data_IF_337104434246
#
_entry.id   IF_337104434246
#
_cell.length_a   1.000
_cell.length_b   1.000
_cell.length_c   1.000
_cell.angle_alpha   90.00
_cell.angle_beta   90.00
_cell.angle_gamma   90.00
#
_symmetry.space_group_name_H-M   'P 1'
#
loop_
_entity.id
_entity.type
_entity.pdbx_description
1 polymer ?
#
# COMPACT_ATOMS: atom_id res chain seq x y z
N UNK A 1 6.59 -9.92 -19.21
CA UNK A 1 7.62 -11.31 -18.01
C UNK A 1 5.83 -11.90 -17.56
N UNK A 2 6.74 -12.70 -17.22
CA UNK A 2 6.15 -14.09 -16.24
C UNK A 2 6.07 -13.47 -15.12
N UNK A 3 5.15 -13.13 -13.87
CA UNK A 3 5.15 -13.29 -12.17
C UNK A 3 5.20 -14.49 -11.74
N UNK A 4 6.26 -14.38 -10.88
CA UNK A 4 6.38 -14.94 -9.84
C UNK A 4 4.82 -15.34 -8.49
N UNK A 5 4.30 -16.65 -8.99
CA UNK A 5 3.48 -16.72 -8.56
C UNK A 5 3.44 -16.88 -6.91
N UNK A 6 2.78 -16.26 -6.36
CA UNK A 6 2.89 -15.51 -4.74
C UNK A 6 1.94 -16.62 -4.09
N UNK A 7 0.69 -17.09 -4.89
CA UNK A 7 -0.14 -18.05 -3.91
C UNK A 7 -0.52 -18.90 -4.60
N UNK A 8 -0.57 -20.67 -3.57
CA UNK A 8 -0.67 -21.60 -3.83
C UNK A 8 -1.98 -22.18 -4.89
N UNK A 9 -1.85 -22.42 -6.37
CA UNK A 9 -3.01 -22.92 -6.78
C UNK A 9 -3.79 -23.64 -6.40
N UNK A 10 -3.98 -23.82 -5.17
CA UNK A 10 -4.59 -25.38 -4.78
C UNK A 10 -5.16 -24.66 -3.46
N UNK A 11 -4.92 -24.21 -2.76
CA UNK A 11 -4.95 -23.69 -1.35
C UNK A 11 -5.51 -22.30 -1.15
N UNK A 12 -5.15 -21.43 -2.23
CA UNK A 12 -5.15 -19.73 -2.07
C UNK A 12 -3.69 -19.49 -0.81
N UNK A 13 -2.94 -20.19 -0.10
CA UNK A 13 -1.82 -19.97 0.78
C UNK A 13 -0.53 -19.23 0.54
N UNK A 14 -0.30 -18.93 1.00
CA UNK A 14 1.44 -17.67 0.10
C UNK A 14 2.44 -18.51 0.40
N UNK A 15 3.08 -18.75 -0.64
CA UNK A 15 4.12 -19.41 -1.17
C UNK A 15 5.57 -18.41 -0.73
N UNK A 16 6.59 -19.65 -0.28
CA UNK A 16 7.69 -19.78 -0.21
C UNK A 16 8.90 -20.17 -1.08
N UNK A 17 9.82 -19.20 -0.96
CA UNK A 17 10.97 -19.10 -2.10
C UNK A 17 11.69 -20.17 -1.60
N UNK A 18 11.93 -21.52 -1.94
CA UNK A 18 12.81 -22.38 -1.20
C UNK A 18 14.03 -22.60 -2.06
N UNK A 19 14.48 -22.21 -2.98
CA UNK A 19 15.33 -22.19 -3.73
C UNK A 19 15.62 -20.73 -4.84
N UNK A 20 17.41 -20.58 -4.57
CA UNK A 20 17.45 -19.48 -5.68
C UNK A 20 19.08 -19.84 -6.32
N UNK A 21 18.44 -19.26 -7.89
CA UNK A 21 19.80 -19.61 -8.86
C UNK A 21 20.69 -18.57 -9.75
N UNK A 22 22.01 -18.31 -9.36
CA UNK A 22 23.01 -17.36 -9.75
C UNK A 22 22.83 -17.28 -11.27
N UNK A 23 22.56 -16.96 -12.39
CA UNK A 23 22.63 -17.50 -13.53
C UNK A 23 24.05 -16.94 -13.84
N UNK A 24 24.74 -16.29 -13.38
CA UNK A 24 26.17 -16.07 -13.58
C UNK A 24 27.63 -17.39 -13.49
N UNK A 25 27.74 -17.75 -12.10
CA UNK A 25 28.38 -18.82 -11.45
C UNK A 25 27.43 -19.99 -11.03
N UNK A 26 26.33 -20.29 -11.20
CA UNK A 26 25.28 -21.47 -11.43
C UNK A 26 25.39 -21.73 -9.43
N UNK A 27 25.59 -20.91 -8.88
CA UNK A 27 25.97 -21.27 -7.39
C UNK A 27 24.23 -20.93 -6.97
N UNK A 28 23.79 -22.43 -6.19
CA UNK A 28 22.25 -22.07 -5.61
C UNK A 28 22.94 -21.87 -4.07
N UNK A 29 21.30 -21.20 -3.58
CA UNK A 29 20.71 -20.48 -2.43
C UNK A 29 19.73 -21.26 -2.02
N UNK A 30 19.75 -21.99 -1.02
CA UNK A 30 18.64 -23.03 -0.61
C UNK A 30 18.48 -22.64 0.57
N UNK A 31 16.92 -22.36 1.22
CA UNK A 31 16.53 -22.02 2.64
C UNK A 31 15.18 -21.65 2.60
N UNK A 32 14.51 -21.26 3.66
CA UNK A 32 12.83 -20.72 3.51
C UNK A 32 12.95 -19.19 3.64
N UNK A 33 12.67 -18.78 2.65
CA UNK A 33 12.34 -16.79 2.25
C UNK A 33 11.37 -16.81 1.84
N UNK A 34 10.64 -16.03 2.87
CA UNK A 34 9.62 -15.67 2.63
C UNK A 34 9.03 -14.24 1.29
N UNK A 35 8.03 -14.65 0.53
CA UNK A 35 7.87 -13.43 -0.36
C UNK A 35 7.67 -12.36 0.49
N UNK A 36 8.00 -10.74 -0.07
CA UNK A 36 8.29 -9.95 0.03
C UNK A 36 6.68 -9.07 0.06
N UNK A 37 6.01 -8.09 0.50
CA UNK A 37 4.47 -7.72 0.28
C UNK A 37 4.85 -6.93 -1.10
N UNK A 38 6.19 -6.49 -1.57
CA UNK A 38 5.82 -5.88 -3.46
C UNK A 38 5.57 -6.97 -4.08
N UNK A 39 6.26 -8.52 -4.33
CA UNK A 39 5.91 -9.03 -5.20
C UNK A 39 4.94 -10.01 -4.60
N UNK A 40 3.65 -9.74 -4.04
CA UNK A 40 2.33 -9.94 -3.63
C UNK A 40 1.68 -8.76 -4.07
N UNK A 41 2.01 -7.77 -4.57
CA UNK A 41 0.99 -6.66 -5.22
C UNK A 41 0.47 -7.01 -6.80
N UNK A 42 -0.88 -6.88 -6.67
CA UNK A 42 -1.50 -6.52 -7.66
C UNK A 42 -1.37 -5.85 -8.84
N UNK A 43 -1.45 -6.25 -10.17
CA UNK A 43 -1.18 -5.89 -11.28
C UNK A 43 -1.76 -4.01 -11.06
N UNK A 44 -2.84 -3.94 -10.65
CA UNK A 44 -3.49 -2.56 -10.10
C UNK A 44 -2.60 -1.87 -9.41
N UNK A 45 -2.30 -2.59 -8.07
CA UNK A 45 -1.39 -2.01 -7.16
C UNK A 45 -0.26 -1.47 -7.79
N UNK A 46 0.71 -2.58 -8.81
CA UNK A 46 2.03 -2.41 -9.11
C UNK A 46 1.78 -1.22 -9.94
N UNK A 47 0.65 -0.97 -10.53
CA UNK A 47 0.89 0.10 -11.86
C UNK A 47 0.35 1.46 -10.99
N UNK A 48 -0.24 1.66 -10.03
CA UNK A 48 -0.61 2.52 -9.41
C UNK A 48 0.94 3.27 -8.78
N UNK A 49 1.64 2.10 -7.82
CA UNK A 49 2.61 2.49 -7.31
C UNK A 49 3.81 3.06 -8.44
N UNK A 50 4.09 2.07 -9.50
CA UNK A 50 4.80 2.75 -10.49
C UNK A 50 4.59 4.53 -11.17
N UNK A 51 3.10 4.42 -11.09
CA UNK A 51 2.97 6.06 -11.53
C UNK A 51 2.92 6.80 -10.01
N UNK A 52 2.79 6.68 -9.25
CA UNK A 52 2.71 7.09 -8.13
C UNK A 52 4.54 7.52 -7.82
N UNK A 53 5.61 7.06 -8.10
CA UNK A 53 7.09 6.69 -7.56
C UNK A 53 7.05 7.98 -8.90
N UNK A 54 6.86 7.62 -10.63
CA UNK A 54 6.76 8.90 -11.18
C UNK A 54 6.73 9.94 -11.40
N UNK A 55 5.27 10.08 -10.71
CA UNK A 55 5.29 11.20 -10.03
C UNK A 55 5.94 12.35 -8.81
N UNK A 56 6.91 11.24 -8.46
CA UNK A 56 7.64 11.38 -7.26
C UNK A 56 6.60 11.78 -5.88
N UNK A 57 5.69 10.88 -5.73
CA UNK A 57 4.40 11.67 -4.63
C UNK A 57 3.72 12.65 -4.57
N UNK A 58 3.74 13.24 -6.41
CA UNK A 58 2.67 14.18 -6.08
C UNK A 58 1.09 13.65 -6.84
N UNK A 59 0.19 13.51 -5.93
CA UNK A 59 -1.12 13.00 -5.94
C UNK A 59 -1.99 14.27 -7.15
N UNK A 60 -1.30 14.98 -7.74
CA UNK A 60 -2.06 16.12 -8.68
C UNK A 60 -1.67 15.56 -10.39
N UNK A 61 -0.25 14.96 -10.08
CA UNK A 61 0.59 14.41 -10.85
C UNK A 61 0.04 12.78 -11.11
N UNK A 62 -0.54 12.08 -10.38
CA UNK A 62 -0.66 11.01 -10.32
C UNK A 62 -2.37 10.97 -10.81
N UNK A 63 -3.11 11.88 -10.82
CA UNK A 63 -4.31 12.13 -11.12
C UNK A 63 -4.52 12.23 -12.12
N UNK A 64 -3.60 13.43 -12.75
CA UNK A 64 -3.78 13.74 -14.35
C UNK A 64 -2.97 12.36 -15.19
N UNK A 65 -2.11 11.98 -14.50
CA UNK A 65 -1.76 10.72 -15.27
C UNK A 65 -2.83 9.20 -15.65
N UNK A 66 -3.49 9.13 -14.63
CA UNK A 66 -4.53 8.21 -14.47
C UNK A 66 -5.82 7.98 -14.57
N UNK A 67 -5.81 9.92 -14.69
CA UNK A 67 -7.42 9.82 -15.49
C UNK A 67 -8.85 9.79 -14.40
N UNK A 68 -8.20 10.01 -13.09
CA UNK A 68 -9.06 9.60 -11.82
C UNK A 68 -8.99 10.91 -10.79
N UNK A 69 -10.31 10.69 -9.98
CA UNK A 69 -10.64 11.83 -8.89
C UNK A 69 -9.32 11.66 -8.35
N UNK A 70 -9.12 12.83 -7.23
CA UNK A 70 -8.40 13.00 -6.60
C UNK A 70 -8.71 12.22 -5.50
N UNK A 71 -10.06 12.19 -4.54
CA UNK A 71 -10.39 10.77 -4.34
C UNK A 71 -9.99 9.80 -4.35
N UNK A 72 -10.41 9.48 -5.40
CA UNK A 72 -9.50 8.10 -5.90
C UNK A 72 -8.15 7.70 -5.71
N UNK A 73 -7.35 8.47 -6.19
CA UNK A 73 -5.81 8.56 -6.44
C UNK A 73 -5.44 8.14 -4.30
N UNK A 74 -5.95 9.33 -3.51
CA UNK A 74 -5.81 9.00 -1.91
C UNK A 74 -6.47 7.70 -1.61
N UNK A 75 -7.34 7.44 -2.25
CA UNK A 75 -8.20 6.00 -1.84
C UNK A 75 -6.98 4.76 -1.73
N UNK A 76 -6.67 4.72 -3.26
CA UNK A 76 -5.60 3.97 -3.87
C UNK A 76 -4.19 4.11 -2.81
N UNK A 77 -3.87 5.22 -2.64
CA UNK A 77 -2.34 4.93 -2.33
C UNK A 77 -2.88 4.78 -0.04
N UNK A 78 -3.94 5.03 0.36
CA UNK A 78 -4.14 4.01 1.57
C UNK A 78 -4.36 3.04 1.40
N UNK A 79 -4.96 2.48 0.22
CA UNK A 79 -5.01 0.98 0.44
C UNK A 79 -3.56 0.25 -0.27
N UNK A 80 -3.12 0.55 -0.68
CA UNK A 80 -1.71 0.46 -0.65
C UNK A 80 -1.16 0.25 0.02
N UNK A 81 -1.02 1.54 1.21
CA UNK A 81 0.36 1.27 1.94
C UNK A 81 -0.40 0.36 3.47
N UNK A 82 -1.72 0.02 3.65
CA UNK A 82 -2.51 -0.48 4.31
C UNK A 82 -1.77 -2.46 3.55
N UNK A 83 -2.01 -2.65 2.40
CA UNK A 83 -1.35 -3.74 1.68
C UNK A 83 0.04 -4.00 1.76
N UNK A 84 0.87 -2.49 2.28
CA UNK A 84 2.17 -3.07 1.98
C UNK A 84 2.28 -3.01 3.74
N UNK A 85 1.82 -2.85 4.79
CA UNK A 85 2.04 -2.68 6.28
C UNK A 85 2.51 -1.76 6.58
N UNK A 86 2.39 -0.82 5.65
CA UNK A 86 2.83 0.87 6.14
C UNK A 86 2.47 2.13 6.59
N UNK A 87 0.65 1.38 6.90
CA UNK A 87 -0.12 1.77 7.75
C UNK A 87 -0.95 1.19 7.74
N UNK A 88 -2.06 1.56 8.99
CA UNK A 88 -2.84 0.70 9.82
C UNK A 88 -4.20 1.09 9.47
N UNK A 89 -5.14 -0.10 9.26
CA UNK A 89 -7.16 0.45 9.30
C UNK A 89 -7.30 1.32 10.27
N UNK A 90 -6.22 1.08 11.34
CA UNK A 90 -6.50 1.52 12.96
C UNK A 90 -6.54 3.13 12.55
N UNK A 91 -5.49 3.84 11.70
CA UNK A 91 -5.60 4.97 11.66
C UNK A 91 -5.97 6.13 10.67
N UNK A 92 -6.64 4.73 9.96
CA UNK A 92 -7.85 5.83 8.64
C UNK A 92 -8.96 5.81 9.67
N UNK A 93 -9.48 4.50 10.21
CA UNK A 93 -10.69 4.60 11.21
C UNK A 93 -10.78 6.18 12.42
N UNK A 94 -9.53 6.17 13.20
CA UNK A 94 -9.34 7.93 14.16
C UNK A 94 -9.60 8.66 13.11
N UNK A 95 -8.87 8.89 11.72
CA UNK A 95 -9.13 10.19 11.16
C UNK A 95 -11.11 10.40 10.58
N UNK A 96 -11.45 9.35 10.36
CA UNK A 96 -12.54 9.24 10.24
C UNK A 96 -13.86 9.74 11.32
N UNK A 97 -13.11 9.27 12.37
CA UNK A 97 -14.35 9.23 13.63
C UNK A 97 -13.48 10.94 14.10
N UNK A 98 -12.75 11.17 13.94
CA UNK A 98 -12.70 13.23 14.03
C UNK A 98 -13.28 13.79 13.52
N UNK A 99 -13.57 13.37 11.63
CA UNK A 99 -13.90 14.17 11.02
C UNK A 99 -15.53 14.15 11.45
N UNK A 100 -16.13 13.20 11.68
CA UNK A 100 -17.37 12.41 12.19
C UNK A 100 -17.62 13.72 13.24
N UNK A 101 -16.96 13.66 14.56
CA UNK A 101 -17.27 14.03 15.59
C UNK A 101 -16.54 15.73 15.64
N UNK A 102 -16.44 16.28 14.26
CA UNK A 102 -16.23 17.46 13.90
C UNK A 102 -17.65 18.02 13.36
N UNK A 103 -17.81 17.12 12.24
CA UNK A 103 -19.53 17.57 11.83
C UNK A 103 -20.33 17.35 12.89
N UNK A 104 -20.30 16.53 13.55
CA UNK A 104 -21.42 16.46 14.61
C UNK A 104 -21.39 17.81 15.56
N UNK A 105 -20.53 18.42 15.52
CA UNK A 105 -20.02 19.84 16.13
C UNK A 105 -19.60 19.27 18.06
N UNK A 106 -19.05 18.41 18.02
CA UNK A 106 -18.48 17.52 19.10
C UNK A 106 -17.17 18.02 19.90
N UNK A 107 -16.45 18.53 18.82
CA UNK A 107 -15.32 18.99 18.97
C UNK A 107 -14.98 20.43 17.36
N UNK A 108 -14.26 21.43 18.12
CA UNK A 108 -13.84 22.35 17.02
C UNK A 108 -12.89 22.21 16.53
N UNK A 109 -12.69 22.98 15.51
CA UNK A 109 -11.98 23.15 14.21
C UNK A 109 -10.03 23.04 14.58
N UNK A 110 -9.98 23.88 15.66
CA UNK A 110 -8.86 23.55 16.65
C UNK A 110 -8.29 22.17 17.15
N UNK A 111 -9.07 21.88 18.17
CA UNK A 111 -9.27 20.39 18.27
C UNK A 111 -8.86 19.16 17.23
N UNK A 112 -9.92 19.40 16.29
CA UNK A 112 -9.76 18.14 15.66
C UNK A 112 -8.65 18.32 14.74
N UNK A 113 -7.49 19.37 14.31
CA UNK A 113 -6.25 19.71 14.11
C UNK A 113 -5.44 19.23 14.89
N UNK A 114 -5.29 19.34 16.19
CA UNK A 114 -4.77 18.83 16.77
C UNK A 114 -4.59 17.25 17.02
N UNK A 115 -5.68 16.22 16.97
CA UNK A 115 -6.24 15.04 17.10
C UNK A 115 -5.42 14.81 15.94
N UNK A 116 -5.19 15.12 14.81
CA UNK A 116 -5.02 14.94 13.70
C UNK A 116 -3.42 14.82 13.24
N UNK A 117 -3.02 15.67 13.63
CA UNK A 117 -1.69 15.53 13.95
C UNK A 117 -0.96 14.71 15.14
N UNK A 118 -1.43 13.90 15.76
CA UNK A 118 -1.16 13.29 17.02
C UNK A 118 -1.14 11.67 16.39
N UNK A 119 -2.05 11.78 15.15
CA UNK A 119 -2.46 9.89 14.71
C UNK A 119 -1.22 10.37 13.84
N UNK A 120 -0.62 11.18 13.36
CA UNK A 120 0.40 10.93 11.67
C UNK A 120 1.83 10.89 12.98
N UNK A 121 2.00 10.87 13.64
CA UNK A 121 3.34 10.41 14.30
C UNK A 121 3.47 9.24 14.71
#
# INVERSE_FOLDING_TARGET
MKKIPTLCPACNSMLEITELRCPKCSTTIQGEFPINKLLSLSDEDSNFLIVFLRSRGNIKEVQERMGISYPTVKNRLDKLLITMGLFSESEGLKEKEILDTLERGEITAAEAIKLMKEIKQ
#
